data_IF_465254208143
#
_entry.id   IF_465254208143
#
_cell.length_a   1.000
_cell.length_b   1.000
_cell.length_c   1.000
_cell.angle_alpha   90.00
_cell.angle_beta   90.00
_cell.angle_gamma   90.00
#
_symmetry.space_group_name_H-M   'P 1'
#
loop_
_entity.id
_entity.type
_entity.pdbx_description
1 polymer ?
#
# COMPACT_ATOMS: atom_id res chain seq x y z
N UNK A 1 -8.49 -6.87 9.91
CA UNK A 1 -8.98 -6.00 9.43
C UNK A 1 -9.19 -5.05 10.72
N UNK A 2 -8.06 -3.72 10.81
CA UNK A 2 -7.70 -3.48 12.17
C UNK A 2 -8.04 -2.00 12.13
N UNK A 3 -8.52 -1.26 10.64
CA UNK A 3 -8.95 0.25 10.78
C UNK A 3 -9.89 0.35 11.56
N UNK A 4 -11.14 -0.25 11.34
CA UNK A 4 -12.69 0.40 11.58
C UNK A 4 -12.27 0.34 13.08
N UNK A 5 -11.60 -0.42 13.88
CA UNK A 5 -11.77 0.00 15.58
C UNK A 5 -11.37 1.16 16.01
N UNK A 6 -9.97 1.83 15.30
CA UNK A 6 -9.40 2.69 15.82
C UNK A 6 -10.31 3.98 15.33
N UNK A 7 -10.92 4.48 14.12
CA UNK A 7 -12.18 5.44 13.66
C UNK A 7 -13.21 5.22 14.77
N UNK A 8 -13.80 4.23 14.90
CA UNK A 8 -14.78 3.83 15.86
C UNK A 8 -14.40 4.51 17.18
N UNK A 9 -13.35 3.95 17.65
CA UNK A 9 -13.37 4.56 19.34
C UNK A 9 -12.97 6.35 19.28
N UNK A 10 -12.17 6.98 18.21
CA UNK A 10 -12.72 7.69 18.30
C UNK A 10 -13.15 8.54 17.59
N UNK A 11 -14.60 8.32 16.93
CA UNK A 11 -15.82 9.02 17.20
C UNK A 11 -16.80 8.33 18.66
N UNK A 12 -16.58 7.62 19.11
CA UNK A 12 -16.74 8.01 20.61
C UNK A 12 -16.43 8.48 21.25
N UNK A 13 -15.70 9.26 21.46
CA UNK A 13 -14.49 10.69 22.03
C UNK A 13 -15.32 12.14 21.40
N UNK A 14 -15.39 12.56 20.40
CA UNK A 14 -15.48 13.24 19.34
C UNK A 14 -16.34 12.62 18.22
N UNK A 15 -17.27 13.24 17.92
CA UNK A 15 -18.35 12.11 16.56
C UNK A 15 -18.07 12.66 15.36
N UNK A 16 -17.17 14.47 15.23
CA UNK A 16 -16.72 15.13 14.11
C UNK A 16 -14.99 14.89 14.01
N UNK A 17 -14.64 13.84 14.49
CA UNK A 17 -13.04 13.14 14.23
C UNK A 17 -13.69 11.93 13.10
N UNK A 18 -12.83 12.28 12.39
CA UNK A 18 -12.46 10.91 11.27
C UNK A 18 -11.30 10.89 11.15
N UNK A 19 -10.64 9.13 10.21
CA UNK A 19 -9.31 9.50 10.46
C UNK A 19 -8.95 9.64 9.36
N UNK A 20 -8.09 10.81 9.09
CA UNK A 20 -7.09 11.51 8.36
C UNK A 20 -6.13 10.74 7.48
N UNK A 21 -6.02 10.22 6.22
CA UNK A 21 -4.75 9.48 5.73
C UNK A 21 -3.69 10.48 4.81
N UNK A 22 -2.71 9.94 4.69
CA UNK A 22 -1.31 10.91 4.43
C UNK A 22 -1.05 10.25 3.20
N UNK A 23 -1.23 11.36 2.00
CA UNK A 23 -0.44 10.78 0.98
C UNK A 23 0.65 11.31 0.90
N UNK A 24 1.41 9.81 1.21
CA UNK A 24 2.90 10.35 0.38
C UNK A 24 3.35 10.31 -0.44
N UNK A 25 2.67 10.35 -1.58
CA UNK A 25 2.83 10.33 -2.96
C UNK A 25 2.97 11.65 -3.37
N UNK A 26 2.15 12.36 -2.56
CA UNK A 26 2.43 13.97 -3.35
C UNK A 26 3.56 14.34 -2.44
N UNK A 27 3.47 14.16 -1.17
CA UNK A 27 5.17 14.64 -0.28
C UNK A 27 6.48 13.81 -1.35
N UNK A 28 6.67 13.11 -1.92
CA UNK A 28 7.82 12.75 -3.22
C UNK A 28 8.45 13.63 -3.43
N UNK A 29 7.56 14.74 -4.02
CA UNK A 29 7.92 15.66 -4.47
C UNK A 29 8.50 17.16 -3.94
N UNK A 30 8.81 17.17 -2.71
CA UNK A 30 9.79 17.92 -1.81
C UNK A 30 11.16 17.36 -1.58
N UNK A 31 11.69 18.53 -1.30
CA UNK A 31 13.17 18.28 -1.44
C UNK A 31 13.93 16.87 -0.25
N UNK A 32 12.91 17.30 1.14
CA UNK A 32 13.31 16.49 2.07
C UNK A 32 11.63 16.34 2.50
N UNK A 33 11.62 14.70 2.37
CA UNK A 33 9.96 14.00 3.26
C UNK A 33 9.77 14.58 4.67
N UNK A 34 10.62 15.01 5.14
CA UNK A 34 10.69 15.33 6.36
C UNK A 34 10.09 16.72 6.51
N UNK A 35 10.36 17.60 5.20
CA UNK A 35 9.52 19.13 5.74
C UNK A 35 7.99 19.17 5.13
N UNK A 36 7.39 17.51 5.23
CA UNK A 36 5.95 17.50 4.82
C UNK A 36 5.37 18.11 6.16
N UNK A 37 4.48 18.98 5.79
CA UNK A 37 3.01 19.73 6.74
C UNK A 37 3.00 18.73 7.24
N UNK A 38 2.45 17.40 7.67
CA UNK A 38 2.26 16.26 8.42
C UNK A 38 3.22 16.21 10.03
N UNK A 39 4.93 16.93 9.83
CA UNK A 39 5.76 16.83 10.34
C UNK A 39 5.91 18.08 11.25
N UNK A 40 4.84 18.91 10.49
CA UNK A 40 4.89 20.29 12.01
C UNK A 40 4.73 20.12 13.13
N UNK A 41 4.44 20.69 13.86
CA UNK A 41 4.70 21.11 15.43
C UNK A 41 2.83 21.23 15.43
N UNK A 42 2.02 21.81 14.75
CA UNK A 42 0.73 21.70 14.81
C UNK A 42 -0.30 20.33 14.79
N UNK A 43 0.52 19.02 14.24
CA UNK A 43 0.17 17.72 13.59
C UNK A 43 1.54 16.67 14.19
N UNK A 44 2.10 16.13 13.62
CA UNK A 44 2.59 14.93 14.14
C UNK A 44 4.00 15.37 15.00
N UNK A 45 4.45 16.62 14.86
CA UNK A 45 5.72 17.54 15.35
C UNK A 45 7.10 16.74 14.57
N UNK A 46 7.88 17.21 15.11
CA UNK A 46 9.61 17.20 13.85
C UNK A 46 9.48 15.44 13.39
N UNK A 47 10.02 15.36 11.74
CA UNK A 47 10.53 14.22 11.33
C UNK A 47 11.69 13.46 11.86
N UNK A 48 12.47 14.27 11.96
CA UNK A 48 13.97 13.74 12.72
C UNK A 48 14.30 13.87 13.95
N UNK A 49 14.83 12.68 14.68
CA UNK A 49 15.03 12.70 15.90
C UNK A 49 13.91 11.98 17.06
N UNK A 50 14.43 12.45 18.18
CA UNK A 50 13.34 12.45 19.12
C UNK A 50 12.48 13.39 19.09
N UNK A 51 11.23 12.91 19.26
CA UNK A 51 9.80 13.99 19.08
C UNK A 51 9.98 14.83 20.48
N UNK A 52 10.27 15.61 19.94
CA UNK A 52 10.31 17.33 20.87
C UNK A 52 9.18 18.32 20.80
N UNK A 53 8.40 18.10 19.39
CA UNK A 53 7.26 19.29 18.96
C UNK A 53 6.31 18.77 18.92
N UNK A 54 4.90 19.15 19.10
CA UNK A 54 3.84 18.81 18.93
C UNK A 54 3.43 17.85 19.71
N UNK A 55 1.45 17.72 19.55
CA UNK A 55 0.87 17.29 20.79
C UNK A 55 1.54 15.38 21.15
N UNK A 56 2.69 15.11 20.18
CA UNK A 56 2.97 13.98 20.68
C UNK A 56 4.66 13.94 21.22
N UNK A 57 4.65 15.44 21.76
CA UNK A 57 6.04 15.87 22.25
C UNK A 57 6.39 14.69 23.80
N UNK A 58 7.66 14.41 23.65
CA UNK A 58 8.10 13.62 25.03
C UNK A 58 7.30 12.22 25.17
N UNK A 59 6.11 12.02 24.30
CA UNK A 59 5.14 10.84 24.55
C UNK A 59 6.89 9.44 24.67
N UNK A 60 5.86 8.69 25.39
CA UNK A 60 6.25 7.56 25.57
C UNK A 60 6.02 6.50 24.27
N UNK A 61 6.70 5.46 23.80
CA UNK A 61 6.28 4.28 23.09
C UNK A 61 6.20 3.54 23.60
N UNK A 62 6.18 1.68 23.12
CA UNK A 62 5.64 0.45 23.56
C UNK A 62 7.14 0.26 24.33
N UNK A 63 7.92 0.58 24.54
CA UNK A 63 9.18 0.56 25.42
C UNK A 63 9.77 0.77 26.46
N UNK A 64 9.13 2.03 26.61
CA UNK A 64 9.13 3.27 27.56
C UNK A 64 10.19 4.06 27.30
N UNK A 65 10.73 3.65 26.31
CA UNK A 65 11.26 5.03 25.21
C UNK A 65 10.71 6.28 25.10
N UNK A 66 11.31 7.45 24.25
CA UNK A 66 10.21 8.26 23.50
C UNK A 66 10.56 7.87 22.19
N UNK A 67 9.16 8.05 21.93
CA UNK A 67 9.22 8.38 20.26
C UNK A 67 10.23 8.94 19.16
N UNK A 68 10.67 8.42 18.83
CA UNK A 68 11.17 8.58 17.83
C UNK A 68 11.35 8.20 16.47
N UNK A 69 11.95 9.29 15.23
CA UNK A 69 11.40 9.25 13.86
C UNK A 69 12.54 9.61 13.45
N UNK A 70 13.72 9.10 12.17
CA UNK A 70 14.20 8.97 10.97
C UNK A 70 13.88 9.13 9.93
N UNK A 71 12.79 9.80 9.38
CA UNK A 71 12.23 10.29 7.77
C UNK A 71 13.29 10.83 7.27
N UNK A 72 13.23 10.29 6.09
CA UNK A 72 14.36 10.82 4.76
C UNK A 72 15.90 10.99 5.65
N UNK A 73 16.22 10.10 6.47
CA UNK A 73 17.51 9.24 6.65
C UNK A 73 18.19 9.05 5.56
N UNK A 74 19.18 9.76 4.94
CA UNK A 74 20.41 8.97 3.79
C UNK A 74 20.51 7.54 4.54
N UNK A 75 20.05 6.57 3.54
CA UNK A 75 20.46 5.00 3.75
C UNK A 75 20.04 3.85 3.26
N UNK A 76 18.55 4.68 3.28
CA UNK A 76 17.74 3.45 2.35
C UNK A 76 17.75 3.74 0.96
N UNK A 77 17.95 2.76 -0.31
CA UNK A 77 18.08 2.81 -1.45
C UNK A 77 16.89 2.24 -2.15
N UNK A 78 15.55 3.23 -2.89
CA UNK A 78 16.09 4.74 -2.89
C UNK A 78 15.59 5.37 -1.65
N UNK A 79 15.99 6.50 -1.26
CA UNK A 79 15.89 7.20 0.12
C UNK A 79 14.64 8.16 -0.71
N UNK A 80 13.26 7.49 -1.09
CA UNK A 80 12.68 8.46 -1.82
C UNK A 80 11.13 7.84 -1.19
N UNK A 81 10.24 8.88 -0.58
CA UNK A 81 8.53 8.33 -0.81
C UNK A 81 8.23 7.12 -2.07
N UNK A 82 7.09 6.78 -2.24
CA UNK A 82 6.57 6.04 -3.53
C UNK A 82 6.12 6.82 -3.92
N UNK A 83 6.15 7.22 -5.19
CA UNK A 83 5.76 8.41 -5.99
C UNK A 83 4.26 7.72 -6.58
N UNK A 84 3.44 8.72 -7.69
CA UNK A 84 2.51 8.26 -7.95
C UNK A 84 2.61 7.07 -9.20
N UNK A 85 3.76 7.43 -9.55
CA UNK A 85 3.77 6.30 -11.23
C UNK A 85 4.65 5.04 -10.65
N UNK A 86 5.29 4.56 -9.07
CA UNK A 86 4.78 3.54 -8.63
C UNK A 86 3.48 2.84 -8.43
N UNK A 87 3.08 3.98 -7.65
CA UNK A 87 1.08 3.49 -7.02
C UNK A 87 0.56 2.71 -9.00
N UNK A 88 0.53 3.75 -10.09
CA UNK A 88 0.08 3.66 -11.12
C UNK A 88 0.53 2.54 -11.43
N UNK A 89 1.80 2.23 -11.55
CA UNK A 89 2.71 0.44 -11.78
C UNK A 89 1.78 -0.28 -11.21
N UNK A 90 1.94 -0.53 -10.19
CA UNK A 90 1.17 -0.99 -9.25
C UNK A 90 -0.29 -1.63 -9.04
N UNK A 91 -1.14 -0.52 -9.70
CA UNK A 91 -2.50 -0.86 -9.85
C UNK A 91 -2.99 -1.55 -11.26
N UNK A 92 -1.89 -1.21 -12.69
CA UNK A 92 -1.70 -2.09 -13.60
C UNK A 92 -1.44 -3.34 -13.20
N UNK A 93 -0.63 -3.58 -12.54
CA UNK A 93 -0.50 -5.18 -12.25
C UNK A 93 -1.43 -6.08 -11.61
N UNK A 94 -2.03 -5.46 -10.97
CA UNK A 94 -3.38 -5.55 -9.99
C UNK A 94 -4.56 -6.15 -10.89
N UNK A 95 -4.42 -4.89 -11.68
CA UNK A 95 -5.78 -4.72 -13.13
C UNK A 95 -5.25 -6.01 -13.84
N UNK A 96 -4.01 -6.13 -14.39
CA UNK A 96 -3.93 -7.54 -15.31
C UNK A 96 -4.12 -8.71 -14.71
N UNK A 97 -3.63 -8.85 -13.29
CA UNK A 97 -4.18 -9.85 -12.78
C UNK A 97 -5.33 -10.54 -12.50
N UNK A 98 -5.98 -9.89 -12.15
CA UNK A 98 -7.52 -9.97 -11.99
C UNK A 98 -8.20 -9.92 -13.46
N UNK A 99 -7.99 -9.29 -14.20
CA UNK A 99 -8.89 -9.56 -15.89
C UNK A 99 -8.19 -10.88 -16.58
N UNK A 100 -6.85 -11.44 -16.36
CA UNK A 100 -6.76 -12.65 -17.43
C UNK A 100 -6.69 -13.72 -16.02
N UNK A 101 -7.55 -13.30 -14.97
CA UNK A 101 -8.09 -14.62 -13.98
C UNK A 101 -9.44 -14.84 -14.58
N UNK A 102 -10.19 -13.54 -14.78
CA UNK A 102 -11.42 -13.70 -15.19
C UNK A 102 -11.58 -14.29 -16.94
N UNK A 103 -10.93 -14.13 -17.56
CA UNK A 103 -10.36 -14.84 -19.06
C UNK A 103 -10.37 -16.05 -18.69
N UNK A 104 -9.42 -16.65 -17.84
CA UNK A 104 -8.95 -17.97 -17.77
C UNK A 104 -10.30 -18.87 -17.04
N UNK A 105 -11.26 -18.43 -16.31
CA UNK A 105 -12.06 -18.84 -15.71
C UNK A 105 -13.02 -19.22 -16.79
N UNK A 106 -13.96 -18.07 -17.22
CA UNK A 106 -14.46 -17.94 -18.70
C UNK A 106 -14.33 -19.22 -19.65
N UNK A 107 -12.76 -19.28 -19.60
CA UNK A 107 -12.16 -19.97 -20.60
C UNK A 107 -12.74 -21.46 -20.15
N UNK A 108 -12.22 -21.96 -19.05
CA UNK A 108 -12.33 -23.52 -18.55
C UNK A 108 -13.97 -23.42 -18.03
N UNK A 109 -14.81 -22.49 -18.19
CA UNK A 109 -16.24 -22.83 -17.93
C UNK A 109 -16.46 -22.99 -19.21
N UNK A 110 -16.24 -22.65 -20.28
CA UNK A 110 -16.38 -22.83 -21.69
C UNK A 110 -16.02 -24.31 -22.15
N UNK A 111 -14.60 -24.58 -21.67
CA UNK A 111 -14.58 -25.92 -21.44
C UNK A 111 -15.51 -27.37 -20.92
N UNK A 112 -16.00 -27.08 -19.60
CA UNK A 112 -16.47 -27.89 -18.61
C UNK A 112 -17.92 -27.74 -19.43
N UNK A 113 -18.19 -26.95 -19.92
CA UNK A 113 -19.62 -26.44 -21.08
C UNK A 113 -19.70 -27.95 -22.33
N UNK A 114 -18.70 -27.92 -22.75
CA UNK A 114 -18.90 -28.96 -23.45
C UNK A 114 -18.15 -28.62 -25.17
N UNK A 115 -18.32 -27.22 -25.55
CA UNK A 115 -18.38 -26.43 -26.24
C UNK A 115 -16.77 -26.53 -26.84
N UNK A 116 -15.89 -27.02 -26.48
CA UNK A 116 -14.43 -27.22 -27.02
C UNK A 116 -13.92 -28.39 -27.52
N UNK A 117 -14.19 -28.47 -28.96
CA UNK A 117 -13.74 -29.73 -29.40
C UNK A 117 -12.38 -29.62 -30.48
N UNK A 118 -11.61 -28.91 -29.66
CA UNK A 118 -10.40 -28.33 -30.40
C UNK A 118 -9.36 -28.64 -29.31
N UNK A 119 -8.12 -29.60 -29.53
CA UNK A 119 -7.01 -29.77 -28.97
C UNK A 119 -6.31 -28.56 -28.65
N UNK A 120 -5.84 -27.65 -29.94
CA UNK A 120 -5.34 -26.52 -29.83
C UNK A 120 -5.36 -25.43 -28.40
N UNK A 121 -7.25 -25.58 -28.60
CA UNK A 121 -7.26 -24.53 -27.37
C UNK A 121 -6.78 -25.40 -25.92
N UNK A 122 -6.88 -26.47 -25.69
CA UNK A 122 -6.66 -26.86 -24.37
C UNK A 122 -5.11 -27.16 -24.09
N UNK A 123 -4.51 -26.98 -24.88
CA UNK A 123 -2.79 -26.77 -25.01
C UNK A 123 -2.35 -25.72 -24.80
N UNK A 124 -3.25 -24.16 -25.06
CA UNK A 124 -2.93 -22.94 -25.05
C UNK A 124 -3.38 -22.42 -23.67
N UNK A 125 -4.32 -22.91 -23.19
CA UNK A 125 -4.87 -23.04 -21.81
C UNK A 125 -3.97 -23.54 -20.96
N UNK A 126 -3.55 -24.62 -20.92
CA UNK A 126 -2.44 -25.22 -20.30
C UNK A 126 -0.87 -24.64 -20.02
N UNK A 127 -0.80 -24.30 -21.79
CA UNK A 127 0.93 -23.48 -21.28
C UNK A 127 0.60 -22.39 -20.88
N UNK A 128 -0.56 -21.50 -20.86
CA UNK A 128 -0.88 -20.02 -19.68
C UNK A 128 -0.78 -20.96 -18.35
N UNK A 129 -1.49 -21.58 -18.00
CA UNK A 129 -1.66 -21.91 -16.30
C UNK A 129 -0.05 -22.12 -16.03
N UNK A 130 1.00 -23.13 -16.95
CA UNK A 130 2.57 -23.30 -15.97
C UNK A 130 2.91 -21.73 -15.86
N UNK A 131 3.18 -21.26 -17.17
CA UNK A 131 3.74 -20.16 -17.48
C UNK A 131 3.56 -18.99 -15.95
N UNK A 132 2.65 -18.70 -15.39
CA UNK A 132 1.83 -17.80 -14.72
C UNK A 132 1.81 -18.51 -13.06
N UNK A 133 1.82 -19.71 -12.96
CA UNK A 133 2.24 -20.04 -11.19
C UNK A 133 3.88 -19.49 -11.19
N UNK A 134 4.81 -19.32 -11.81
CA UNK A 134 5.99 -19.11 -11.59
C UNK A 134 6.10 -17.39 -10.99
N UNK A 135 4.91 -16.55 -10.76
CA UNK A 135 4.73 -15.32 -10.77
C UNK A 135 4.58 -14.94 -9.47
N UNK A 136 3.71 -16.06 -9.39
CA UNK A 136 2.63 -16.21 -7.96
C UNK A 136 3.25 -16.63 -6.38
N UNK A 137 4.65 -17.04 -7.07
CA UNK A 137 5.20 -17.60 -5.60
C UNK A 137 6.76 -17.03 -5.09
N UNK A 138 6.80 -15.69 -5.88
CA UNK A 138 7.86 -14.59 -5.34
C UNK A 138 7.42 -13.67 -4.91
#
# INVERSE_FOLDING_TARGET
MVRFRVEEKLREVDPEVSLAYWDYSMDYYLPLPSDSVIWSSCFAGNGDGIVREGPFRFMYGGFNDLIRRDIARNGTCPPRLINKDDIDQLMRFCYYAVGFWHVILSLTHLCHSGLSHSSKLDHFISKIRDDWYIYFYI
#
